data_IF_635118420424
#
_entry.id   IF_635118420424
#
_cell.length_a   1.000
_cell.length_b   1.000
_cell.length_c   1.000
_cell.angle_alpha   90.00
_cell.angle_beta   90.00
_cell.angle_gamma   90.00
#
_symmetry.space_group_name_H-M   'P 1'
#
loop_
_entity.id
_entity.type
_entity.pdbx_description
1 polymer ?
#
# COMPACT_ATOMS: atom_id res chain seq x y z
N UNK A 1 -9.29 -3.43 34.04
CA UNK A 1 -8.39 -3.27 32.55
C UNK A 1 -8.78 -3.92 31.46
N UNK A 2 -8.75 -3.22 30.26
CA UNK A 2 -8.97 -3.37 29.02
C UNK A 2 -8.34 -4.52 28.57
N UNK A 3 -8.31 -5.36 28.44
CA UNK A 3 -7.55 -6.86 27.90
C UNK A 3 -8.37 -7.53 26.69
N UNK A 4 -7.27 -7.34 25.95
CA UNK A 4 -7.41 -8.15 24.39
C UNK A 4 -6.50 -9.25 23.82
N UNK A 5 -7.26 -9.91 22.66
CA UNK A 5 -6.00 -10.74 22.47
C UNK A 5 -5.41 -10.17 21.44
N UNK A 6 -5.61 -8.89 20.89
CA UNK A 6 -4.80 -8.72 19.92
C UNK A 6 -5.21 -7.09 19.83
N UNK A 7 -4.20 -6.26 19.91
CA UNK A 7 -4.03 -4.58 19.72
C UNK A 7 -3.69 -4.52 18.35
N UNK A 8 -3.71 -3.70 17.35
CA UNK A 8 -3.41 -3.61 16.46
C UNK A 8 -3.17 -1.56 16.27
N UNK A 9 -2.12 -1.48 15.74
CA UNK A 9 -1.48 -0.32 15.97
C UNK A 9 -1.76 -0.16 14.62
N UNK A 10 -2.47 1.39 13.51
CA UNK A 10 -2.72 1.87 12.55
C UNK A 10 -3.94 0.82 11.75
N UNK A 11 -4.65 2.15 11.41
CA UNK A 11 -6.14 1.67 10.72
C UNK A 11 -6.35 1.95 9.22
N UNK A 12 -4.94 1.72 9.01
CA UNK A 12 -4.70 1.86 7.43
C UNK A 12 -5.12 0.22 6.40
N UNK A 13 -5.32 -0.10 5.42
CA UNK A 13 -5.72 -1.45 4.63
C UNK A 13 -4.86 -2.70 5.61
N UNK A 14 -4.00 -2.64 6.25
CA UNK A 14 -3.41 -3.90 6.84
C UNK A 14 -4.13 -3.75 8.04
N UNK A 15 -3.93 -3.11 8.90
CA UNK A 15 -4.95 -2.93 10.15
C UNK A 15 -6.18 -3.25 10.38
N UNK A 16 -6.73 -2.39 8.99
CA UNK A 16 -8.33 -2.86 9.32
C UNK A 16 -8.41 -4.15 8.90
N UNK A 17 -7.79 -4.47 7.19
CA UNK A 17 -8.03 -5.84 7.22
C UNK A 17 -7.75 -7.02 7.98
N UNK A 18 -6.84 -6.93 9.04
CA UNK A 18 -6.20 -8.21 10.05
C UNK A 18 -7.22 -7.63 10.96
N UNK A 19 -8.54 -6.64 11.76
CA UNK A 19 -9.20 -6.44 12.55
C UNK A 19 -10.29 -7.36 11.81
N UNK A 20 -10.69 -6.91 10.62
CA UNK A 20 -11.59 -7.89 10.02
C UNK A 20 -11.79 -9.26 9.94
N UNK A 21 -10.41 -10.00 9.51
CA UNK A 21 -10.31 -11.43 9.74
C UNK A 21 -10.26 -11.83 10.83
N UNK A 22 -9.30 -11.07 12.08
CA UNK A 22 -9.56 -11.55 13.39
C UNK A 22 -11.02 -11.57 13.87
N UNK A 23 -11.81 -10.17 13.80
CA UNK A 23 -13.10 -10.46 14.26
C UNK A 23 -14.04 -11.43 13.88
N UNK A 24 -13.94 -12.15 12.35
CA UNK A 24 -14.61 -13.16 11.65
C UNK A 24 -14.35 -14.61 12.89
N UNK A 25 -13.11 -14.16 13.49
CA UNK A 25 -12.82 -15.57 14.28
C UNK A 25 -12.75 -15.54 15.63
N UNK A 26 -13.57 -14.41 15.63
CA UNK A 26 -14.49 -14.29 17.21
C UNK A 26 -13.44 -14.15 18.50
N UNK A 27 -12.08 -12.95 17.64
CA UNK A 27 -11.07 -12.39 18.71
C UNK A 27 -11.61 -11.10 18.86
N UNK A 28 -11.03 -10.85 20.50
CA UNK A 28 -11.26 -9.35 21.09
C UNK A 28 -9.92 -8.84 20.41
N UNK A 29 -10.20 -8.06 19.25
CA UNK A 29 -9.11 -7.18 18.52
C UNK A 29 -9.52 -5.60 19.30
N UNK A 30 -8.28 -4.85 18.96
CA UNK A 30 -8.60 -3.24 19.69
C UNK A 30 -7.87 -2.95 18.07
N UNK A 31 -8.61 -1.38 17.43
CA UNK A 31 -7.48 -0.91 15.95
C UNK A 31 -7.27 0.12 16.91
N UNK A 32 -6.03 0.65 17.37
CA UNK A 32 -5.46 2.48 17.76
C UNK A 32 -5.17 3.03 16.15
N UNK A 33 -5.84 3.92 16.25
CA UNK A 33 -5.71 4.79 15.26
C UNK A 33 -5.53 6.34 15.79
N UNK A 34 -4.05 6.93 15.53
CA UNK A 34 -3.66 8.40 15.90
C UNK A 34 -4.91 9.68 15.21
N UNK A 35 -5.05 9.35 14.19
CA UNK A 35 -6.15 10.26 13.55
C UNK A 35 -7.17 9.72 13.92
N UNK A 36 -8.29 11.09 13.56
CA UNK A 36 -9.54 10.55 13.48
C UNK A 36 -10.23 10.37 12.47
N UNK A 37 -10.86 9.06 12.06
CA UNK A 37 -11.67 8.91 10.78
C UNK A 37 -12.84 9.55 10.27
N UNK A 38 -12.72 9.97 9.10
CA UNK A 38 -11.86 9.34 8.04
C UNK A 38 -11.22 10.35 8.12
N UNK A 39 -9.74 10.13 7.58
CA UNK A 39 -8.47 10.60 7.70
C UNK A 39 -7.56 10.92 5.92
N UNK A 40 -6.95 11.85 6.02
CA UNK A 40 -6.46 11.95 4.40
C UNK A 40 -5.24 10.76 4.68
N UNK A 41 -4.74 10.18 3.55
CA UNK A 41 -3.44 9.60 3.65
C UNK A 41 -2.85 9.51 2.20
N UNK A 42 -1.99 10.60 2.01
CA UNK A 42 -0.97 10.43 0.76
C UNK A 42 -1.19 9.18 0.04
N UNK A 43 -1.65 8.97 -1.48
CA UNK A 43 -1.50 7.92 -2.29
C UNK A 43 -2.21 8.02 -3.79
N UNK A 44 -1.83 7.81 -4.81
CA UNK A 44 -2.58 7.92 -5.87
C UNK A 44 -3.73 6.96 -5.72
N UNK A 45 -3.85 5.72 -4.76
CA UNK A 45 -5.24 5.15 -4.52
C UNK A 45 -5.65 4.13 -5.56
N UNK A 46 -4.12 3.78 -6.46
CA UNK A 46 -4.80 2.81 -7.39
C UNK A 46 -4.64 1.76 -6.79
N UNK A 47 -5.87 0.66 -7.39
CA UNK A 47 -6.51 -0.51 -5.90
C UNK A 47 -6.09 -1.74 -7.39
N UNK A 48 -5.43 -2.06 -7.71
CA UNK A 48 -5.19 -3.51 -8.83
C UNK A 48 -6.21 -4.68 -8.74
N UNK A 49 -6.56 -5.48 -9.90
CA UNK A 49 -7.40 -6.44 -9.76
C UNK A 49 -7.04 -6.91 -8.66
N UNK A 50 -6.11 -7.42 -8.55
CA UNK A 50 -5.03 -8.71 -7.44
C UNK A 50 -5.65 -7.76 -5.98
N UNK A 51 -5.44 -7.12 -5.94
CA UNK A 51 -5.61 -5.99 -4.51
C UNK A 51 -7.77 -6.12 -3.88
N UNK A 52 -8.19 -5.98 -5.00
CA UNK A 52 -9.29 -6.02 -5.30
C UNK A 52 -9.90 -7.26 -5.09
N UNK A 53 -9.52 -8.73 -5.62
CA UNK A 53 -9.16 -9.74 -5.54
C UNK A 53 -9.80 -10.42 -4.13
N UNK A 54 -8.77 -9.88 -3.47
CA UNK A 54 -8.24 -10.37 -1.86
C UNK A 54 -9.47 -10.13 -1.18
N UNK A 55 -10.55 -9.17 -1.22
CA UNK A 55 -11.37 -8.54 -0.62
C UNK A 55 -12.88 -9.62 -1.26
N UNK A 56 -13.46 -10.05 -0.06
CA UNK A 56 -14.49 -10.97 0.02
C UNK A 56 -16.12 -10.19 -0.17
N UNK A 57 -16.39 -8.87 -0.22
CA UNK A 57 -16.94 -8.06 0.12
C UNK A 57 -16.92 -6.84 -1.17
N UNK A 58 -17.75 -5.92 -1.44
CA UNK A 58 -18.18 -5.25 -2.89
C UNK A 58 -17.28 -3.86 -2.57
N UNK A 59 -16.60 -3.62 -3.05
CA UNK A 59 -16.47 -2.02 -2.90
C UNK A 59 -16.55 -0.92 -3.49
N UNK A 60 -17.48 -1.41 -4.76
CA UNK A 60 -17.95 -0.06 -5.77
C UNK A 60 -18.59 0.77 -4.81
N UNK A 61 -18.46 1.07 -4.07
CA UNK A 61 -19.26 2.19 -3.05
C UNK A 61 -18.11 3.62 -2.36
N UNK A 62 -17.36 2.47 -3.05
CA UNK A 62 -15.45 3.64 -2.42
C UNK A 62 -14.95 4.00 -4.07
N UNK A 63 -15.34 3.12 -4.96
CA UNK A 63 -14.44 3.36 -6.61
C UNK A 63 -14.84 5.07 -6.63
N UNK A 64 -13.67 5.51 -7.15
CA UNK A 64 -13.83 6.60 -7.54
C UNK A 64 -13.55 6.79 -9.08
N UNK A 65 -13.04 5.82 -9.89
CA UNK A 65 -12.98 5.28 -11.16
C UNK A 65 -12.30 3.88 -11.47
N UNK A 66 -12.62 3.74 -13.04
CA UNK A 66 -12.05 2.49 -13.13
C UNK A 66 -11.20 2.93 -14.51
N UNK A 67 -9.84 2.36 -14.45
CA UNK A 67 -9.38 2.37 -16.06
C UNK A 67 -9.25 1.12 -16.66
N UNK A 68 -9.38 1.15 -17.79
CA UNK A 68 -8.97 0.00 -19.03
C UNK A 68 -7.90 0.63 -19.91
N UNK A 69 -7.41 1.91 -19.32
CA UNK A 69 -6.11 2.60 -20.74
C UNK A 69 -5.14 2.73 -19.99
N UNK A 70 -4.32 2.71 -20.57
CA UNK A 70 -3.01 3.77 -20.10
C UNK A 70 -2.23 4.23 -20.93
N UNK A 71 -2.28 5.71 -21.04
CA UNK A 71 -1.23 6.63 -21.75
C UNK A 71 -0.06 6.59 -21.08
N UNK A 72 1.51 5.94 -21.50
CA UNK A 72 1.90 6.15 -21.56
C UNK A 72 3.31 7.18 -21.77
N UNK A 73 4.01 7.77 -21.55
CA UNK A 73 4.96 8.45 -22.22
C UNK A 73 6.50 7.98 -21.45
N UNK A 74 7.12 8.47 -22.47
CA UNK A 74 8.90 8.30 -22.34
C UNK A 74 9.10 9.82 -21.87
N UNK A 75 9.88 10.47 -21.21
CA UNK A 75 9.81 12.08 -20.63
C UNK A 75 8.93 12.66 -21.06
N UNK A 76 7.52 12.58 -21.15
CA UNK A 76 7.01 13.20 -21.56
C UNK A 76 6.65 14.10 -23.10
N UNK A 77 7.65 13.41 -23.63
CA UNK A 77 7.40 13.23 -24.85
C UNK A 77 6.73 12.30 -25.95
N UNK A 78 7.54 11.13 -26.08
CA UNK A 78 6.84 10.23 -26.87
C UNK A 78 5.87 9.46 -26.42
N UNK A 79 4.82 9.36 -26.82
CA UNK A 79 3.67 8.96 -26.30
C UNK A 79 3.22 7.23 -27.11
N UNK A 80 2.09 6.66 -25.98
CA UNK A 80 1.89 5.53 -26.71
C UNK A 80 0.32 5.56 -25.54
N UNK A 81 -1.06 5.05 -26.35
CA UNK A 81 -2.21 4.41 -25.47
C UNK A 81 -2.57 3.40 -25.61
N UNK A 82 -2.28 2.68 -24.62
CA UNK A 82 -2.67 1.09 -24.18
C UNK A 82 -3.82 1.03 -24.03
N UNK A 83 -4.90 0.01 -24.57
CA UNK A 83 -5.90 -0.47 -23.71
C UNK A 83 -5.62 -2.33 -23.22
N UNK A 84 -6.38 -2.34 -22.10
CA UNK A 84 -6.75 -4.30 -21.70
C UNK A 84 -7.97 -4.01 -21.72
N UNK A 85 -8.53 -5.47 -21.92
CA UNK A 85 -9.36 -6.45 -21.74
C UNK A 85 -10.70 -5.83 -20.57
N UNK A 86 -9.45 -6.03 -19.32
CA UNK A 86 -9.87 -6.14 -17.56
C UNK A 86 -9.62 -4.57 -17.26
N UNK A 87 -10.29 -4.27 -15.88
CA UNK A 87 -9.30 -2.94 -15.37
C UNK A 87 -8.03 -3.39 -15.08
N UNK A 88 -7.31 -2.13 -15.46
CA UNK A 88 -5.89 -2.32 -15.15
C UNK A 88 -6.03 -1.82 -13.79
N UNK A 89 -6.37 -0.65 -13.16
CA UNK A 89 -6.59 -0.43 -11.69
C UNK A 89 -8.48 0.03 -11.63
N UNK A 90 -8.79 0.35 -9.78
CA UNK A 90 -9.45 0.97 -9.76
C UNK A 90 -9.09 2.16 -9.28
N UNK A 91 -9.64 3.14 -9.18
CA UNK A 91 -8.88 4.61 -8.19
C UNK A 91 -9.92 4.82 -7.23
N UNK A 92 -9.26 5.01 -6.10
CA UNK A 92 -10.02 5.08 -4.88
C UNK A 92 -9.67 6.69 -3.75
N UNK A 93 -10.12 7.29 -3.19
CA UNK A 93 -9.90 8.11 -2.28
C UNK A 93 -9.23 7.62 -0.78
N UNK A 94 -8.39 7.29 -0.43
CA UNK A 94 -7.76 7.37 0.59
C UNK A 94 -8.53 6.90 2.21
N UNK A 95 -8.63 8.30 2.01
CA UNK A 95 -10.20 8.62 3.59
C UNK A 95 -11.29 7.93 3.44
N UNK A 96 -11.76 7.59 2.16
CA UNK A 96 -12.83 6.81 1.68
C UNK A 96 -12.71 5.22 2.01
N UNK A 97 -11.29 4.95 1.14
CA UNK A 97 -11.30 3.42 1.24
C UNK A 97 -10.99 2.77 2.60
N UNK A 98 -9.69 3.16 3.45
CA UNK A 98 -9.34 2.98 4.59
C UNK A 98 -10.53 3.03 5.37
N UNK A 99 -11.35 4.16 5.65
CA UNK A 99 -12.68 3.87 6.40
C UNK A 99 -13.88 3.35 6.22
N UNK A 100 -13.88 2.71 4.96
CA UNK A 100 -14.71 1.80 4.54
C UNK A 100 -14.30 0.12 5.22
N UNK A 101 -12.80 0.19 4.95
CA UNK A 101 -12.30 -1.58 5.56
C UNK A 101 -12.39 -1.14 6.82
N UNK A 102 -12.36 0.03 7.83
CA UNK A 102 -13.03 0.18 9.29
C UNK A 102 -13.77 -1.07 9.78
N UNK A 103 -14.95 0.18 8.50
CA UNK A 103 -16.57 0.16 8.84
C UNK A 103 -16.77 -1.59 8.84
N UNK A 104 -15.86 -2.37 8.13
CA UNK A 104 -15.97 -3.49 7.61
C UNK A 104 -15.52 -4.78 8.91
N UNK A 105 -13.97 -4.25 9.51
CA UNK A 105 -13.59 -4.69 10.62
C UNK A 105 -14.69 -4.35 11.57
N UNK A 106 -15.34 -2.95 12.07
CA UNK A 106 -15.96 -3.23 13.11
C UNK A 106 -17.69 -3.88 12.91
N UNK A 107 -17.94 -4.35 11.77
CA UNK A 107 -18.99 -5.07 11.60
C UNK A 107 -18.89 -6.72 11.64
N UNK A 108 -17.49 -6.63 11.58
CA UNK A 108 -16.75 -8.29 12.11
C UNK A 108 -16.58 -8.13 13.54
N UNK A 109 -17.04 -7.12 14.68
CA UNK A 109 -16.54 -7.53 15.93
C UNK A 109 -15.45 -6.68 16.37
N UNK A 110 -14.65 -5.79 15.36
CA UNK A 110 -13.05 -5.36 15.93
C UNK A 110 -13.53 -4.12 16.44
N UNK A 111 -13.23 -3.82 17.71
CA UNK A 111 -13.13 -2.24 18.21
C UNK A 111 -12.09 -1.42 17.99
N UNK A 112 -12.78 -0.02 17.63
CA UNK A 112 -11.86 0.89 17.12
C UNK A 112 -11.87 2.08 17.70
N UNK A 113 -10.31 2.44 18.22
CA UNK A 113 -10.14 3.90 18.91
C UNK A 113 -9.65 4.55 17.48
N UNK A 114 -10.44 5.56 17.42
CA UNK A 114 -9.26 6.90 16.80
C UNK A 114 -9.26 7.83 17.19
N UNK A 115 -8.07 8.83 16.72
CA UNK A 115 -7.74 9.64 17.75
C UNK A 115 -6.97 9.24 19.16
N UNK A 116 -6.47 8.00 19.01
CA UNK A 116 -5.61 7.08 19.95
C UNK A 116 -4.32 7.40 19.36
N UNK A 117 -3.39 7.99 19.93
CA UNK A 117 -1.62 7.36 19.64
C UNK A 117 -1.10 6.47 21.01
N UNK A 118 -0.62 5.82 20.16
CA UNK A 118 -0.17 4.86 20.63
C UNK A 118 1.44 5.43 20.52
N UNK A 119 2.29 5.77 21.99
CA UNK A 119 3.49 6.34 22.74
C UNK A 119 4.62 5.01 22.60
N UNK A 120 3.96 4.26 23.48
CA UNK A 120 5.38 2.73 23.60
C UNK A 120 4.59 1.48 23.55
N UNK A 121 5.30 0.42 23.41
CA UNK A 121 4.89 -0.82 23.19
C UNK A 121 6.24 -1.51 24.37
N UNK A 122 5.60 -2.08 25.12
CA UNK A 122 6.37 -3.30 25.95
C UNK A 122 6.08 -4.66 26.70
N UNK A 123 6.61 -5.50 25.36
CA UNK A 123 6.64 -6.81 25.37
C UNK A 123 7.14 -7.60 27.18
N UNK A 124 5.80 -7.82 27.88
CA UNK A 124 5.83 -8.44 29.28
C UNK A 124 5.88 -10.05 29.15
N UNK A 125 5.73 -11.06 30.22
CA UNK A 125 5.80 -12.55 30.54
C UNK A 125 4.36 -12.81 30.24
N UNK A 126 3.68 -11.81 30.43
CA UNK A 126 1.97 -11.72 30.39
C UNK A 126 1.12 -11.80 29.07
N UNK A 127 2.43 -10.96 28.28
CA UNK A 127 1.26 -10.48 26.85
C UNK A 127 1.91 -8.98 26.27
N UNK A 128 1.77 -7.95 25.97
CA UNK A 128 1.91 -6.83 25.39
C UNK A 128 1.26 -5.20 26.32
N UNK A 129 1.88 -4.60 26.47
CA UNK A 129 1.33 -3.33 27.19
C UNK A 129 1.93 -2.12 25.95
N UNK A 130 0.34 -1.57 26.09
CA UNK A 130 0.55 0.00 24.85
C UNK A 130 0.12 0.55 25.58
N UNK A 131 1.37 1.59 25.92
CA UNK A 131 1.48 2.98 26.81
C UNK A 131 0.36 4.31 25.40
N UNK A 132 -1.08 4.87 25.44
CA UNK A 132 -1.11 5.56 24.60
C UNK A 132 -1.59 6.81 25.18
N UNK A 133 -1.99 8.08 23.65
CA UNK A 133 -2.76 9.07 24.76
C UNK A 133 -3.69 9.49 26.02
N UNK A 134 -4.51 8.00 25.80
CA UNK A 134 -5.12 7.97 27.40
C UNK A 134 -5.51 7.19 28.04
N UNK A 135 -4.53 6.33 27.87
CA UNK A 135 -3.89 5.40 28.98
C UNK A 135 -3.51 4.33 28.56
N UNK A 136 -3.35 3.13 29.40
CA UNK A 136 -2.76 2.26 28.38
C UNK A 136 -3.49 1.31 28.50
N UNK A 137 -3.05 -0.02 27.56
CA UNK A 137 -4.19 -1.14 27.18
C UNK A 137 -3.05 -2.25 27.45
N UNK A 138 -3.71 -3.66 27.65
CA UNK A 138 -2.85 -4.58 27.53
C UNK A 138 -3.64 -5.96 26.63
N UNK A 139 -2.38 -6.59 25.73
CA UNK A 139 -3.01 -7.68 24.88
C UNK A 139 -1.72 -8.84 25.02
N UNK A 140 -2.44 -10.16 24.05
CA UNK A 140 -1.48 -11.23 23.97
C UNK A 140 -0.80 -10.81 22.97
N UNK A 141 -0.77 -9.88 22.05
CA UNK A 141 -0.30 -9.89 20.68
C UNK A 141 -0.40 -8.49 20.16
N UNK A 142 0.67 -7.58 19.80
CA UNK A 142 0.33 -6.73 19.22
C UNK A 142 0.67 -6.26 17.71
N UNK A 143 -0.06 -5.99 16.70
CA UNK A 143 0.28 -5.95 15.94
C UNK A 143 0.60 -4.51 14.50
N UNK A 144 2.46 -4.27 14.21
CA UNK A 144 2.28 -3.13 13.89
C UNK A 144 1.72 -3.09 12.02
N UNK A 145 0.58 -2.04 12.17
CA UNK A 145 0.20 -1.44 10.97
C UNK A 145 0.37 -0.08 10.89
N UNK A 146 1.20 0.44 11.88
CA UNK A 146 1.52 1.76 11.56
C UNK A 146 2.26 2.78 10.14
N UNK A 147 2.67 1.76 9.51
CA UNK A 147 3.11 2.24 8.07
C UNK A 147 4.39 2.64 8.02
N UNK A 148 5.17 3.17 6.72
CA UNK A 148 6.38 3.43 7.38
C UNK A 148 7.63 4.29 7.37
N UNK A 149 6.52 4.96 8.52
CA UNK A 149 7.13 5.96 9.76
C UNK A 149 6.62 5.38 11.27
N UNK A 150 6.11 4.46 11.39
CA UNK A 150 5.20 3.78 12.26
C UNK A 150 6.39 3.56 13.95
N UNK A 151 5.95 3.47 14.72
CA UNK A 151 7.25 3.10 16.34
C UNK A 151 7.17 1.51 16.41
N UNK A 152 6.06 1.15 15.89
CA UNK A 152 6.30 0.03 16.56
C UNK A 152 7.54 -0.86 16.05
N UNK A 153 7.79 -1.39 15.37
CA UNK A 153 9.65 -1.51 15.12
C UNK A 153 10.03 -1.50 15.23
N UNK A 154 10.68 -0.15 15.99
CA UNK A 154 11.36 0.19 16.56
C UNK A 154 11.33 -0.18 18.34
N UNK A 155 10.15 -0.20 18.66
CA UNK A 155 9.47 -0.52 19.97
C UNK A 155 9.93 -1.93 20.21
N UNK A 156 9.74 -2.50 19.42
CA UNK A 156 10.06 -3.98 19.34
C UNK A 156 10.88 -4.57 19.26
N UNK A 157 11.84 -3.92 18.45
CA UNK A 157 13.44 -4.09 17.71
C UNK A 157 13.81 -4.85 16.77
N UNK A 158 12.69 -4.39 15.91
CA UNK A 158 12.30 -5.24 14.62
C UNK A 158 13.11 -4.02 13.73
N UNK A 159 13.75 -3.41 13.79
CA UNK A 159 14.54 -2.06 13.08
C UNK A 159 15.55 -2.75 11.76
N UNK A 160 15.59 -2.54 10.90
CA UNK A 160 16.16 -2.77 10.15
C UNK A 160 16.67 -1.64 8.45
N UNK A 161 17.51 -1.72 7.98
CA UNK A 161 17.96 -0.78 7.00
C UNK A 161 17.37 -1.76 5.59
N UNK A 162 16.52 -1.01 5.77
CA UNK A 162 15.55 -0.97 4.34
C UNK A 162 15.88 -0.11 3.23
N UNK A 163 15.54 -0.36 2.04
CA UNK A 163 15.59 0.27 0.68
C UNK A 163 14.31 0.79 1.10
N UNK A 164 14.47 2.08 0.47
CA UNK A 164 13.07 3.28 0.40
C UNK A 164 13.51 4.38 -0.96
N UNK A 165 12.00 3.87 -1.52
CA UNK A 165 11.79 4.80 -1.94
C UNK A 165 10.72 6.22 -1.70
N UNK A 166 10.40 7.14 -2.30
CA UNK A 166 10.10 8.28 -1.97
C UNK A 166 9.19 8.76 -3.24
N UNK A 167 7.66 8.98 -2.73
CA UNK A 167 6.56 9.78 -3.75
C UNK A 167 6.40 10.74 -3.21
N UNK A 168 6.20 11.79 -3.65
CA UNK A 168 5.24 12.93 -3.71
C UNK A 168 4.13 12.96 -4.46
N UNK A 169 3.34 13.28 -3.92
CA UNK A 169 1.62 13.60 -4.93
C UNK A 169 0.88 14.78 -4.31
N UNK A 170 -0.04 14.93 -4.96
CA UNK A 170 -0.70 16.55 -5.16
C UNK A 170 -2.39 15.81 -5.68
N UNK A 171 -3.30 16.17 -4.82
CA UNK A 171 -4.40 16.56 -5.80
C UNK A 171 -4.74 17.48 -6.55
N UNK A 172 -4.93 17.41 -7.71
CA UNK A 172 -5.31 18.45 -9.17
C UNK A 172 -6.55 18.43 -9.31
N UNK A 173 -7.02 19.76 -9.19
CA UNK A 173 -8.59 20.17 -9.77
C UNK A 173 -8.06 20.94 -11.47
N UNK A 174 -8.55 20.15 -12.28
CA UNK A 174 -8.77 20.88 -13.78
C UNK A 174 -10.37 20.98 -13.93
N UNK A 175 -10.42 21.80 -15.36
CA UNK A 175 -11.95 21.77 -15.72
C UNK A 175 -12.74 21.10 -15.96
N UNK A 176 -13.69 21.05 -15.51
CA UNK A 176 -14.90 19.71 -15.72
C UNK A 176 -15.08 18.64 -17.20
N UNK A 177 -14.69 20.31 -18.76
CA UNK A 177 -14.36 19.38 -19.56
C UNK A 177 -13.54 18.50 -19.61
N UNK A 178 -12.28 18.91 -18.84
CA UNK A 178 -10.65 18.60 -19.15
C UNK A 178 -11.03 16.98 -18.47
N UNK A 179 -11.32 16.81 -17.60
CA UNK A 179 -11.71 15.68 -16.78
C UNK A 179 -11.78 14.17 -17.43
N UNK A 180 -12.84 14.90 -18.34
CA UNK A 180 -13.96 13.66 -18.92
C UNK A 180 -12.90 13.41 -19.84
N UNK A 181 -11.82 13.65 -20.54
CA UNK A 181 -10.19 13.17 -21.28
C UNK A 181 -10.25 11.84 -20.49
N UNK A 182 -9.96 11.74 -19.22
CA UNK A 182 -9.30 10.93 -18.05
C UNK A 182 -10.38 9.80 -17.37
N UNK A 183 -11.34 9.81 -18.66
CA UNK A 183 -12.47 8.24 -18.41
C UNK A 183 -11.83 7.93 -19.04
N UNK A 184 -11.93 6.07 -18.50
CA UNK A 184 -10.90 4.95 -18.10
C UNK A 184 -9.36 5.00 -18.37
N UNK A 185 -9.01 6.43 -18.30
CA UNK A 185 -7.17 6.57 -18.47
C UNK A 185 -6.80 6.50 -17.28
N UNK A 186 -5.60 6.17 -17.30
CA UNK A 186 -4.44 6.37 -16.03
C UNK A 186 -3.25 6.68 -17.19
N UNK A 187 -2.79 7.77 -16.86
CA UNK A 187 -1.40 8.49 -17.42
C UNK A 187 0.09 7.64 -16.38
N UNK A 188 1.03 7.15 -17.22
CA UNK A 188 2.23 6.84 -16.65
C UNK A 188 3.30 7.38 -17.58
N UNK A 189 4.44 7.85 -16.99
CA UNK A 189 5.50 8.85 -17.80
C UNK A 189 6.62 8.16 -16.58
N UNK A 190 7.70 7.87 -17.89
CA UNK A 190 8.98 7.07 -17.62
C UNK A 190 9.70 7.70 -17.97
N UNK A 191 11.21 7.55 -17.49
CA UNK A 191 12.66 8.27 -17.79
C UNK A 191 13.16 9.40 -17.67
N UNK A 192 12.27 10.02 -16.27
CA UNK A 192 12.65 10.96 -16.09
C UNK A 192 13.98 10.76 -14.68
N UNK A 193 13.44 9.72 -14.45
CA UNK A 193 13.99 9.10 -12.87
C UNK A 193 14.42 7.91 -12.96
N UNK A 194 15.63 7.42 -13.04
CA UNK A 194 15.96 6.33 -12.79
C UNK A 194 15.31 5.01 -11.61
N UNK A 195 14.46 4.24 -12.08
CA UNK A 195 13.82 3.32 -11.33
C UNK A 195 12.76 4.32 -10.60
N UNK A 196 12.33 5.22 -11.32
CA UNK A 196 10.86 6.02 -10.99
C UNK A 196 10.09 6.38 -11.99
N UNK A 197 8.75 6.91 -11.93
CA UNK A 197 7.52 7.54 -12.55
C UNK A 197 6.53 8.19 -12.48
N UNK A 198 6.03 9.15 -13.29
CA UNK A 198 5.29 9.51 -12.83
C UNK A 198 3.82 9.14 -13.21
N UNK A 199 2.64 9.86 -12.84
CA UNK A 199 1.38 9.09 -12.56
C UNK A 199 0.19 10.39 -12.63
N UNK A 200 -0.57 9.86 -13.33
CA UNK A 200 -2.08 11.27 -13.23
C UNK A 200 -2.78 10.01 -13.58
N UNK A 201 -3.84 9.71 -11.88
CA UNK A 201 -4.77 8.60 -11.96
C UNK A 201 -6.29 9.47 -11.65
N UNK A 202 -6.99 9.48 -12.53
CA UNK A 202 -8.83 10.49 -12.15
C UNK A 202 -9.27 10.13 -10.88
N UNK A 203 -9.90 10.58 -10.37
CA UNK A 203 -10.85 10.45 -9.26
C UNK A 203 -12.13 11.00 -10.07
N UNK A 204 -12.91 10.77 -9.12
CA UNK A 204 -14.41 11.53 -9.54
C UNK A 204 -14.52 13.33 -9.85
N UNK A 205 -13.66 13.52 -9.30
CA UNK A 205 -13.89 15.35 -9.31
C UNK A 205 -12.26 15.84 -9.69
N UNK A 206 -11.38 15.01 -9.22
CA UNK A 206 -9.74 15.57 -9.15
C UNK A 206 -9.22 14.66 -10.00
N UNK A 207 -7.82 14.79 -10.19
CA UNK A 207 -6.81 14.23 -10.57
C UNK A 207 -5.62 13.37 -9.80
N UNK A 208 -5.82 12.66 -8.64
CA UNK A 208 -3.98 12.56 -8.49
C UNK A 208 -3.22 12.36 -9.18
N UNK A 209 -1.71 13.65 -9.12
CA UNK A 209 -0.93 13.22 -9.83
C UNK A 209 0.49 13.46 -8.83
N UNK A 210 1.04 12.43 -9.47
CA UNK A 210 2.62 12.05 -8.38
C UNK A 210 4.00 11.78 -9.19
N UNK A 211 4.81 11.88 -8.34
CA UNK A 211 6.15 10.99 -9.33
C UNK A 211 6.82 10.32 -7.99
N UNK A 212 7.14 9.34 -8.24
CA UNK A 212 8.43 8.62 -7.28
C UNK A 212 9.26 8.11 -8.08
N UNK A 213 10.14 7.27 -7.21
CA UNK A 213 11.59 6.35 -7.36
C UNK A 213 12.49 6.73 -5.86
N UNK A 214 13.89 6.60 -6.59
CA UNK A 214 14.49 5.95 -5.34
C UNK A 214 14.92 6.93 -4.72
N UNK A 215 14.55 6.82 -2.81
CA UNK A 215 15.29 7.72 -2.35
C UNK A 215 16.55 8.67 -2.37
N UNK A 216 17.41 8.28 -3.37
CA UNK A 216 18.46 8.62 -3.67
C UNK A 216 18.40 9.78 -4.23
N UNK A 217 17.37 9.61 -5.35
CA UNK A 217 16.86 10.82 -6.30
C UNK A 217 15.82 11.72 -5.67
N UNK A 218 15.48 11.72 -4.44
CA UNK A 218 14.53 12.79 -3.86
C UNK A 218 14.30 14.09 -4.25
N UNK A 219 15.95 14.61 -4.56
CA UNK A 219 15.92 15.84 -5.05
C UNK A 219 15.27 16.35 -6.51
N UNK A 220 15.38 15.34 -7.00
CA UNK A 220 15.17 15.43 -8.87
C UNK A 220 13.39 15.44 -8.67
N UNK A 221 12.92 14.82 -7.94
CA UNK A 221 11.22 14.80 -7.79
C UNK A 221 10.24 15.79 -7.89
N UNK A 222 10.84 16.73 -7.32
CA UNK A 222 10.32 17.95 -7.67
C UNK A 222 9.85 18.79 -8.64
N UNK A 223 11.05 18.76 -8.95
CA UNK A 223 11.31 19.67 -10.58
C UNK A 223 10.72 18.49 -11.34
N UNK A 224 10.91 17.12 -11.40
CA UNK A 224 9.83 16.22 -11.83
C UNK A 224 8.45 16.48 -12.19
N UNK A 225 8.11 16.59 -10.75
CA UNK A 225 6.38 16.68 -10.83
C UNK A 225 5.77 18.05 -11.05
N UNK A 226 6.93 19.39 -11.02
CA UNK A 226 6.60 20.48 -11.78
C UNK A 226 6.29 20.35 -13.45
N UNK A 227 7.30 19.38 -13.90
CA UNK A 227 7.08 19.50 -15.08
C UNK A 227 5.84 18.88 -15.69
N UNK A 228 5.86 17.53 -14.96
CA UNK A 228 4.43 16.86 -15.26
C UNK A 228 3.13 17.84 -15.17
N UNK A 229 3.00 18.52 -14.46
CA UNK A 229 1.92 19.90 -13.58
C UNK A 229 1.74 20.48 -14.40
N UNK A 230 2.79 21.10 -15.52
CA UNK A 230 2.83 21.69 -16.73
C UNK A 230 2.13 21.30 -18.27
N UNK A 231 2.51 19.80 -18.44
CA UNK A 231 1.78 18.99 -19.06
C UNK A 231 0.29 18.93 -18.76
N UNK A 232 -0.34 19.20 -17.89
CA UNK A 232 -1.70 18.82 -17.50
C UNK A 232 -2.26 20.32 -17.82
N UNK A 233 -1.51 21.46 -18.15
CA UNK A 233 -1.89 22.84 -18.87
C UNK A 233 -2.41 23.39 -17.24
N UNK A 234 -3.68 24.24 -17.55
CA UNK A 234 -4.50 24.83 -16.58
C UNK A 234 -4.90 24.28 -15.39
N UNK A 235 -4.49 24.08 -14.47
CA UNK A 235 -4.85 23.53 -12.82
C UNK A 235 -4.22 24.02 -11.47
N UNK A 236 -5.41 23.47 -10.78
CA UNK A 236 -5.27 24.31 -9.11
C UNK A 236 -4.40 22.72 -7.96
N UNK A 237 -3.65 22.64 -7.62
CA UNK A 237 -3.33 22.09 -6.89
C UNK A 237 -3.87 22.69 -5.30
N UNK A 238 -4.12 21.33 -4.75
CA UNK A 238 -4.54 21.46 -3.37
C UNK A 238 -3.82 20.91 -2.35
N UNK A 239 -3.62 20.08 -2.21
CA UNK A 239 -2.04 19.34 -1.27
C UNK A 239 -0.82 19.35 -2.11
N UNK A 240 -0.22 18.66 -1.44
CA UNK A 240 1.32 18.54 -1.91
C UNK A 240 2.58 17.68 -0.89
N UNK A 241 2.20 16.03 -0.45
CA UNK A 241 2.52 15.38 0.25
C UNK A 241 3.26 14.20 0.22
N UNK A 242 4.32 14.29 0.57
CA UNK A 242 5.44 13.00 0.63
C UNK A 242 5.15 11.35 1.41
N UNK A 243 5.26 10.09 0.54
CA UNK A 243 4.88 9.55 1.04
C UNK A 243 6.13 8.37 1.02
N UNK A 244 7.02 7.84 2.42
CA UNK A 244 8.13 6.68 2.04
C UNK A 244 7.71 5.71 1.24
N UNK A 245 8.37 5.06 0.71
CA UNK A 245 8.11 3.53 0.01
C UNK A 245 9.20 2.48 0.70
N UNK A 246 8.93 2.07 1.50
CA UNK A 246 9.98 1.11 2.42
C UNK A 246 10.07 -0.42 1.26
N UNK A 247 10.83 -1.30 1.37
CA UNK A 247 11.51 -2.36 0.23
C UNK A 247 12.05 -3.69 0.89
N UNK A 248 11.27 -4.15 1.39
CA UNK A 248 11.80 -5.75 2.61
C UNK A 248 12.77 -6.25 1.63
N UNK A 249 14.12 -6.75 2.32
CA UNK A 249 15.04 -7.55 2.05
C UNK A 249 14.38 -8.95 2.31
N UNK A 250 14.53 -10.16 2.02
CA UNK A 250 14.40 -11.44 2.56
C UNK A 250 15.55 -11.54 4.05
N UNK A 251 14.96 -12.51 4.55
CA UNK A 251 15.69 -12.58 5.88
C UNK A 251 15.85 -11.47 6.82
N UNK A 252 14.56 -10.40 6.44
CA UNK A 252 14.00 -9.08 7.33
C UNK A 252 13.54 -9.77 8.23
N UNK A 253 13.34 -9.82 9.82
CA UNK A 253 12.59 -10.26 10.85
C UNK A 253 11.40 -8.91 10.75
N UNK A 254 10.17 -9.62 10.92
CA UNK A 254 9.24 -8.94 10.85
C UNK A 254 7.85 -9.31 11.81
N UNK A 255 8.42 -10.53 12.79
CA UNK A 255 7.89 -10.87 14.08
C UNK A 255 8.79 -10.93 15.17
N UNK A 256 8.75 -10.69 16.39
CA UNK A 256 9.62 -11.00 17.38
C UNK A 256 8.60 -11.60 18.76
N UNK A 257 8.67 -12.45 19.38
CA UNK A 257 8.04 -12.63 20.61
C UNK A 257 6.37 -12.56 20.23
N UNK A 258 5.47 -11.70 21.03
CA UNK A 258 4.32 -11.42 21.02
C UNK A 258 3.99 -10.21 19.70
N UNK A 259 5.07 -9.76 18.66
CA UNK A 259 5.04 -8.33 17.92
C UNK A 259 4.99 -8.80 16.47
N UNK A 260 4.22 -8.59 15.64
CA UNK A 260 3.87 -9.11 14.77
C UNK A 260 4.58 -7.30 13.57
N UNK A 261 5.22 -6.81 12.21
CA UNK A 261 4.54 -5.93 11.43
C UNK A 261 3.85 -6.33 10.41
N UNK A 262 3.27 -5.61 9.51
CA UNK A 262 2.03 -5.61 8.46
C UNK A 262 2.36 -4.79 7.43
N UNK A 263 1.95 -4.56 6.03
CA UNK A 263 1.95 -4.07 5.06
C UNK A 263 3.93 -2.77 4.93
N UNK A 264 3.41 -1.84 5.06
CA UNK A 264 4.46 -0.57 4.91
C UNK A 264 5.64 -0.78 6.24
N UNK A 265 4.70 -1.08 7.71
CA UNK A 265 5.80 -1.18 8.60
C UNK A 265 6.81 -2.66 8.73
N UNK A 266 5.94 -3.53 7.81
CA UNK A 266 6.80 -4.88 7.75
C UNK A 266 7.47 -4.22 6.22
N UNK A 267 7.76 -3.49 5.79
CA UNK A 267 8.38 -2.87 4.46
C UNK A 267 8.03 -3.32 3.47
N UNK A 268 6.79 -4.02 3.02
CA UNK A 268 6.16 -4.82 1.78
C UNK A 268 5.28 -3.83 0.80
N UNK A 269 6.41 -3.05 -0.01
CA UNK A 269 6.10 -2.31 -0.89
C UNK A 269 6.71 -2.88 -2.46
N UNK A 270 6.12 -2.70 -3.41
CA UNK A 270 6.61 -3.39 -4.89
C UNK A 270 7.84 -2.62 -5.11
N UNK A 271 8.98 -2.89 -5.69
CA UNK A 271 9.76 -2.01 -5.46
C UNK A 271 9.69 -1.49 -6.97
N UNK A 272 9.36 -1.47 -8.35
CA UNK A 272 8.73 -1.54 -9.77
C UNK A 272 7.33 -0.47 -9.54
N UNK A 273 6.18 -0.67 -9.22
CA UNK A 273 5.30 -0.13 -9.12
C UNK A 273 5.16 0.54 -8.12
N UNK A 274 5.56 0.55 -6.70
CA UNK A 274 5.14 1.38 -5.53
C UNK A 274 4.08 0.47 -5.21
N UNK A 275 3.16 -0.42 -5.64
CA UNK A 275 2.12 -0.85 -5.02
C UNK A 275 2.39 -1.36 -3.37
N UNK A 276 1.73 -1.38 -2.28
CA UNK A 276 1.85 -1.54 -1.14
C UNK A 276 0.34 -1.66 -0.54
N UNK A 277 -1.05 -1.33 -1.58
CA UNK A 277 -2.21 -1.87 -0.59
C UNK A 277 -2.64 -3.33 -0.49
N UNK A 278 -1.97 -3.55 -1.85
CA UNK A 278 -2.04 -5.69 -2.15
C UNK A 278 -1.43 -6.08 -1.39
N UNK A 279 -0.02 -5.40 -0.62
CA UNK A 279 0.81 -6.31 0.37
C UNK A 279 0.09 -5.99 1.86
N UNK A 280 -0.37 -5.03 1.73
CA UNK A 280 -1.15 -4.49 3.28
C UNK A 280 -1.88 -5.39 3.36
N UNK A 281 -3.18 -5.62 2.35
CA UNK A 281 -4.47 -6.51 2.92
C UNK A 281 -3.29 -7.93 3.00
N UNK A 282 -2.54 -8.46 1.77
CA UNK A 282 -2.26 -10.50 2.19
C UNK A 282 -1.45 -10.14 3.48
N UNK A 283 -0.83 -9.39 3.67
CA UNK A 283 0.06 -9.59 5.02
C UNK A 283 -0.96 -9.49 6.26
N UNK A 284 -1.85 -9.06 6.38
CA UNK A 284 -3.41 -8.98 7.30
C UNK A 284 -3.84 -10.59 7.13
N UNK A 285 -3.79 -11.04 5.92
CA UNK A 285 -5.00 -12.31 5.79
C UNK A 285 -4.09 -13.36 5.89
N UNK A 286 -2.72 -13.17 5.71
CA UNK A 286 -1.25 -14.40 5.86
C UNK A 286 -1.69 -14.31 7.76
N UNK A 287 -0.95 -13.25 8.30
CA UNK A 287 -0.65 -13.06 9.84
C UNK A 287 -2.22 -13.65 10.54
N UNK A 288 -4.02 -13.22 10.38
CA UNK A 288 -4.90 -13.77 10.82
C UNK A 288 -4.79 -15.18 11.43
N UNK A 289 -4.78 -16.41 10.90
CA UNK A 289 -4.38 -17.52 10.66
C UNK A 289 -3.36 -18.14 11.86
N UNK A 290 -2.48 -17.25 11.73
CA UNK A 290 -1.32 -17.75 12.97
C UNK A 290 -1.36 -17.04 13.89
N UNK A 291 -1.66 -15.91 14.05
CA UNK A 291 -2.35 -15.12 15.35
C UNK A 291 -3.89 -15.92 16.17
N UNK A 292 -4.84 -16.69 15.38
CA UNK A 292 -5.48 -17.16 15.86
C UNK A 292 -5.53 -18.77 16.66
N UNK A 293 -4.10 -19.20 15.56
CA UNK A 293 -3.54 -21.06 15.84
C UNK A 293 -2.97 -20.40 17.13
N UNK A 294 -2.15 -19.88 16.94
CA UNK A 294 -0.98 -19.18 18.49
C UNK A 294 -2.19 -18.75 19.50
N UNK A 295 -2.87 -18.19 19.76
CA UNK A 295 -3.95 -17.54 20.43
C UNK A 295 -4.41 -19.37 21.33
N UNK A 296 -4.73 -20.25 20.13
CA UNK A 296 -5.54 -21.35 21.00
C UNK A 296 -4.90 -22.32 21.22
N UNK A 297 -3.61 -22.60 20.84
CA UNK A 297 -2.45 -23.21 21.42
C UNK A 297 -2.24 -22.65 22.76
N UNK A 298 -2.46 -21.63 23.28
CA UNK A 298 -1.97 -21.03 24.59
C UNK A 298 0.36 -20.66 24.53
N UNK A 299 0.81 -20.58 23.41
CA UNK A 299 2.15 -20.83 22.94
C UNK A 299 2.25 -19.60 21.94
N UNK A 300 2.91 -18.52 22.36
CA UNK A 300 2.59 -17.38 21.39
C UNK A 300 4.54 -18.07 20.27
N UNK A 301 4.08 -18.20 18.93
CA UNK A 301 4.51 -18.57 17.76
C UNK A 301 4.16 -17.79 16.82
N UNK A 302 4.96 -16.87 16.37
CA UNK A 302 4.54 -15.78 15.25
C UNK A 302 5.57 -15.85 13.51
N UNK A 303 6.25 -17.56 13.83
CA UNK A 303 7.30 -17.54 12.87
C UNK A 303 6.95 -18.15 11.16
N UNK A 304 5.43 -18.60 11.54
CA UNK A 304 4.71 -19.31 10.44
C UNK A 304 4.08 -17.96 9.99
N UNK A 305 3.83 -16.77 10.82
CA UNK A 305 3.61 -15.68 9.16
C UNK A 305 4.49 -15.66 8.88
N UNK A 306 6.14 -15.43 9.31
CA UNK A 306 7.12 -14.70 8.67
C UNK A 306 7.42 -15.62 7.52
N UNK A 307 7.32 -16.81 7.83
CA UNK A 307 7.41 -18.11 6.67
C UNK A 307 6.27 -17.98 5.41
N UNK A 308 5.04 -17.66 5.32
CA UNK A 308 4.42 -17.45 4.66
C UNK A 308 4.56 -15.76 3.97
N UNK A 309 5.27 -15.36 4.54
CA UNK A 309 5.21 -13.35 4.16
C UNK A 309 6.88 -13.84 2.69
N UNK A 310 7.32 -14.66 3.68
CA UNK A 310 8.80 -15.57 2.60
C UNK A 310 8.56 -16.00 1.23
N UNK A 311 7.42 -17.09 1.42
CA UNK A 311 7.16 -17.98 0.81
C UNK A 311 6.35 -17.43 -0.11
N UNK A 312 5.02 -16.53 -0.36
CA UNK A 312 4.05 -16.40 -0.65
C UNK A 312 3.87 -15.00 -1.30
N UNK A 313 4.99 -13.42 -0.65
CA UNK A 313 4.79 -11.96 -0.91
C UNK A 313 6.64 -11.97 -1.72
N UNK A 314 7.80 -12.70 -0.93
CA UNK A 314 8.87 -12.00 -1.11
C UNK A 314 9.41 -12.39 -2.82
N UNK A 315 8.57 -13.50 -3.58
CA UNK A 315 9.19 -13.62 -4.80
C UNK A 315 8.74 -12.49 -5.59
N UNK A 316 7.48 -11.96 -5.60
CA UNK A 316 7.07 -10.73 -5.91
C UNK A 316 7.83 -9.79 -5.91
N UNK A 317 7.94 -9.59 -4.87
CA UNK A 317 9.30 -8.12 -4.55
C UNK A 317 10.58 -8.65 -4.96
N UNK A 318 11.03 -9.57 -5.09
CA UNK A 318 12.40 -10.13 -5.58
C UNK A 318 12.47 -9.59 -7.25
N UNK A 319 11.52 -10.57 -7.58
CA UNK A 319 11.16 -9.91 -8.87
C UNK A 319 11.23 -8.68 -9.92
N UNK A 320 10.46 -8.09 -8.87
CA UNK A 320 10.18 -6.44 -9.03
C UNK A 320 11.30 -6.07 -8.66
N UNK A 321 12.28 -6.09 -8.36
CA UNK A 321 13.93 -5.68 -8.12
C UNK A 321 14.63 -5.41 -9.46
N UNK A 322 14.52 -6.95 -9.76
CA UNK A 322 15.29 -7.31 -11.00
C UNK A 322 14.48 -6.65 -11.86
N UNK A 323 13.74 -6.69 -12.39
CA UNK A 323 12.44 -6.04 -13.44
C UNK A 323 12.62 -4.09 -13.20
N UNK A 324 13.13 -4.00 -11.64
CA UNK A 324 13.29 -2.36 -11.53
C UNK A 324 14.69 -2.21 -12.09
N UNK A 325 15.91 -3.20 -11.55
CA UNK A 325 16.78 -2.86 -12.31
C UNK A 325 17.31 -2.64 -13.36
N UNK A 326 16.41 -3.75 -14.35
CA UNK A 326 16.54 -3.76 -15.79
C UNK A 326 15.64 -2.37 -16.38
N UNK A 327 15.38 -2.23 -15.97
CA UNK A 327 14.11 -0.91 -16.43
C UNK A 327 14.45 0.51 -16.29
N UNK A 328 15.62 0.73 -15.19
CA UNK A 328 16.29 1.51 -14.75
C UNK A 328 17.16 1.67 -15.60
N UNK A 329 17.83 0.57 -16.03
CA UNK A 329 19.07 0.13 -16.80
C UNK A 329 18.59 0.55 -18.87
N UNK A 330 17.54 0.63 -19.05
CA UNK A 330 17.19 0.89 -20.29
C UNK A 330 15.98 1.21 -20.79
N UNK A 331 15.35 2.18 -20.09
CA UNK A 331 13.90 2.32 -20.13
C UNK A 331 13.33 2.89 -21.13
N UNK A 332 13.79 3.21 -22.19
CA UNK A 332 13.37 3.43 -23.30
C UNK A 332 13.07 2.07 -23.95
N UNK A 333 13.87 0.99 -24.09
CA UNK A 333 13.75 -0.41 -24.49
C UNK A 333 12.17 -0.35 -24.16
N UNK A 334 12.21 -0.93 -23.03
CA UNK A 334 10.67 -1.08 -22.50
C UNK A 334 9.82 -0.27 -22.73
N UNK A 335 9.66 0.74 -22.91
CA UNK A 335 9.02 1.55 -23.08
C UNK A 335 8.53 0.99 -25.02
N UNK A 336 9.40 1.57 -25.45
CA UNK A 336 9.53 0.63 -27.17
C UNK A 336 8.89 -0.68 -26.85
N UNK A 337 8.99 -1.41 -26.65
CA UNK A 337 8.45 -2.98 -25.83
C UNK A 337 6.64 -3.26 -25.99
N UNK A 338 6.89 -2.34 -24.89
CA UNK A 338 5.27 -2.22 -24.58
C UNK A 338 4.61 -1.36 -26.13
N UNK A 339 5.00 -0.34 -26.07
CA UNK A 339 4.80 0.71 -27.10
C UNK A 339 4.47 -0.57 -28.96
N UNK A 340 5.07 -1.16 -28.91
CA UNK A 340 4.85 -1.70 -30.45
C UNK A 340 4.38 -3.13 -30.69
N UNK A 341 4.04 -3.94 -29.14
CA UNK A 341 3.57 -5.27 -29.08
C UNK A 341 2.78 -5.34 -28.29
N UNK A 342 1.33 -5.62 -28.41
CA UNK A 342 -0.27 -5.35 -27.20
C UNK A 342 0.06 -6.50 -26.68
N UNK A 343 0.68 -8.13 -27.18
CA UNK A 343 1.00 -9.15 -26.33
C UNK A 343 1.77 -8.68 -25.43
N UNK A 344 2.91 -8.03 -25.17
CA UNK A 344 3.73 -7.64 -24.49
C UNK A 344 3.12 -6.65 -23.43
N UNK A 345 2.20 -5.69 -23.53
CA UNK A 345 1.69 -5.09 -22.94
C UNK A 345 0.69 -5.94 -22.33
N UNK A 346 -0.51 -6.63 -22.92
CA UNK A 346 -1.26 -7.38 -22.11
C UNK A 346 -0.52 -8.32 -21.05
N UNK A 347 0.75 -9.38 -21.17
CA UNK A 347 1.67 -9.76 -20.67
C UNK A 347 2.06 -9.31 -18.91
N UNK A 348 2.28 -7.67 -19.46
CA UNK A 348 3.00 -7.48 -18.04
C UNK A 348 1.68 -6.78 -17.66
N UNK A 349 0.61 -6.19 -17.69
CA UNK A 349 -0.80 -6.15 -17.10
C UNK A 349 -0.98 -7.06 -16.26
N UNK A 350 -1.40 -8.45 -17.18
CA UNK A 350 -1.70 -9.35 -16.30
C UNK A 350 -0.64 -9.83 -15.24
N UNK A 351 0.77 -9.86 -15.18
CA UNK A 351 1.60 -10.47 -14.32
C UNK A 351 1.53 -9.13 -13.64
N UNK A 352 1.64 -7.47 -13.42
CA UNK A 352 1.96 -6.54 -12.70
C UNK A 352 0.67 -6.21 -12.02
N UNK A 353 -0.46 -6.31 -12.17
CA UNK A 353 -1.76 -6.01 -11.80
C UNK A 353 -3.11 -6.94 -11.92
N UNK A 354 -2.38 -8.32 -12.43
CA UNK A 354 -4.12 -9.19 -12.42
C UNK A 354 -3.67 -10.35 -11.36
N UNK A 355 -2.28 -10.33 -10.61
CA UNK A 355 -1.72 -11.75 -10.05
C UNK A 355 -2.25 -13.33 -10.76
N UNK A 356 -1.75 -13.17 -12.11
CA UNK A 356 -1.43 -14.23 -12.78
C UNK A 356 -0.18 -14.72 -12.13
N UNK A 357 0.45 -15.85 -12.42
CA UNK A 357 1.54 -16.35 -11.99
C UNK A 357 2.97 -15.94 -12.63
N UNK A 358 3.54 -15.00 -11.67
CA UNK A 358 4.86 -14.48 -12.21
C UNK A 358 5.80 -15.48 -12.81
N UNK A 359 5.28 -17.07 -12.77
CA UNK A 359 5.80 -18.61 -12.87
C UNK A 359 4.93 -19.11 -13.25
N UNK A 360 5.27 -19.22 -15.06
CA UNK A 360 4.87 -20.16 -16.13
C UNK A 360 5.76 -20.82 -16.45
#
# INVERSE_FOLDING_TARGET
>A
MNYYDVIVIGAGPAGATLGYELGRMELKVLILEKEKLPRYKPCAGGITRRAASLLDFDISSVIEGTAYSARITYQLSDECIKRHKEPLLYTVMRSKFDHFLVQKAQEAGAIVSDGVRANHIQITDSGVEVMTSIGPFTAKIVAGADGAKGMVAKNVGLTADVERGLAIEQEVYVAANKLTDWDSLVWLDIGHIPGGYGWVFPKKDHLSVGVGGPIHFSKRLKSYLERLLHHLGDCQVANSVGHLMPVRKRGMAIQRGNALLLGDAAALVHPLTGEGIYYALRSAQLAAPVIASTLQNNTIDLRDYEQAVDAQLMPSIESGRVLSDLFTKSPRVYFNLMKGDDRIWSYACDVLLGGGPIYA
#
